data_IF_905670694955
#
_entry.id   IF_905670694955
#
_cell.length_a   1.000
_cell.length_b   1.000
_cell.length_c   1.000
_cell.angle_alpha   90.00
_cell.angle_beta   90.00
_cell.angle_gamma   90.00
#
_symmetry.space_group_name_H-M   'P 1'
#
loop_
_entity.id
_entity.type
_entity.pdbx_description
1 polymer ?
#
# COMPACT_ATOMS: atom_id res chain seq x y z
N UNK A 1 43.20 -7.19 -1.06
CA UNK A 1 43.97 -7.56 -0.11
C UNK A 1 43.08 -7.68 1.43
N UNK A 2 43.08 -8.60 1.94
CA UNK A 2 42.12 -8.90 3.29
C UNK A 2 40.81 -9.30 2.49
N UNK A 3 39.86 -10.16 3.10
CA UNK A 3 40.41 -11.87 3.34
C UNK A 3 39.30 -12.42 3.77
N UNK A 4 38.74 -13.58 2.84
CA UNK A 4 37.30 -14.59 3.34
C UNK A 4 37.79 -15.23 4.54
N UNK A 5 36.62 -14.99 5.16
CA UNK A 5 36.63 -15.74 6.89
C UNK A 5 34.89 -16.25 6.52
N UNK A 6 35.14 -17.53 6.15
CA UNK A 6 33.51 -18.13 6.29
C UNK A 6 32.78 -17.90 7.76
N UNK A 7 31.43 -17.96 7.61
CA UNK A 7 30.95 -17.91 9.33
C UNK A 7 30.25 -19.13 8.68
N UNK A 8 30.30 -20.26 9.84
CA UNK A 8 29.59 -21.38 10.18
C UNK A 8 27.69 -21.59 10.22
N UNK A 9 27.23 -21.45 9.54
CA UNK A 9 25.95 -21.60 10.11
C UNK A 9 25.46 -22.46 11.40
N UNK A 10 25.77 -21.79 12.60
CA UNK A 10 24.95 -22.58 13.58
C UNK A 10 23.57 -22.96 13.92
N UNK A 11 23.01 -24.17 13.39
CA UNK A 11 21.29 -24.02 14.06
C UNK A 11 20.96 -24.54 15.21
N UNK A 12 19.85 -24.05 15.56
CA UNK A 12 19.36 -24.62 17.60
C UNK A 12 19.64 -25.27 18.03
N UNK A 13 20.51 -25.52 19.24
CA UNK A 13 20.28 -26.92 20.05
C UNK A 13 18.74 -27.80 20.61
N UNK A 14 18.47 -28.37 20.21
CA UNK A 14 16.92 -29.25 20.85
C UNK A 14 16.82 -30.58 20.35
N UNK A 15 17.26 -31.36 18.43
CA UNK A 15 17.35 -31.76 18.03
C UNK A 15 18.01 -32.99 17.95
N UNK A 16 18.55 -33.48 18.83
CA UNK A 16 19.43 -34.99 18.83
C UNK A 16 19.15 -36.00 19.27
N UNK A 17 17.82 -36.33 18.38
CA UNK A 17 17.42 -38.11 18.71
C UNK A 17 18.83 -38.59 17.73
N UNK A 18 18.20 -40.09 17.83
CA UNK A 18 19.31 -40.90 17.19
C UNK A 18 18.85 -41.21 15.65
N UNK A 19 19.63 -40.28 14.59
CA UNK A 19 19.41 -40.06 13.63
C UNK A 19 19.80 -41.49 12.66
N UNK A 20 19.15 -42.62 12.76
CA UNK A 20 19.10 -44.23 12.64
C UNK A 20 19.32 -43.40 10.79
N UNK A 21 20.62 -44.00 10.30
CA UNK A 21 20.38 -43.64 8.51
C UNK A 21 19.71 -44.86 7.89
N UNK A 22 18.56 -44.05 7.36
CA UNK A 22 18.26 -45.43 6.59
C UNK A 22 18.98 -46.21 6.30
N UNK A 23 18.34 -47.68 6.16
CA UNK A 23 19.18 -48.82 5.82
C UNK A 23 19.51 -48.11 4.34
N UNK A 24 20.85 -48.39 4.45
CA UNK A 24 21.16 -48.79 2.54
C UNK A 24 20.53 -49.25 2.10
N UNK A 25 20.04 -48.89 0.47
CA UNK A 25 19.04 -49.99 -0.16
C UNK A 25 20.04 -51.07 -0.43
N UNK A 26 19.12 -52.24 -0.08
CA UNK A 26 19.39 -53.80 0.57
C UNK A 26 20.27 -54.17 -1.38
N UNK A 27 21.27 -54.03 -1.21
CA UNK A 27 22.14 -54.75 -2.41
C UNK A 27 21.47 -56.12 -2.69
N UNK A 28 21.14 -56.04 -4.28
CA UNK A 28 20.24 -57.43 -4.48
C UNK A 28 21.50 -58.63 -3.72
N UNK A 29 21.48 -59.19 -3.18
CA UNK A 29 22.01 -60.40 -3.11
C UNK A 29 22.15 -61.67 -4.22
N UNK A 30 23.00 -61.09 -5.03
CA UNK A 30 23.08 -62.17 -6.17
C UNK A 30 23.80 -64.11 -5.39
N UNK A 31 22.85 -64.30 -4.78
CA UNK A 31 22.88 -65.85 -4.83
C UNK A 31 22.19 -66.89 -5.97
N UNK A 32 23.17 -66.90 -6.65
CA UNK A 32 22.95 -67.72 -8.35
C UNK A 32 22.69 -68.99 -7.27
N UNK A 33 21.14 -69.20 -7.72
CA UNK A 33 20.47 -70.52 -7.36
C UNK A 33 21.29 -71.09 -8.31
N UNK A 34 21.72 -72.21 -8.92
CA UNK A 34 22.13 -73.20 -9.43
C UNK A 34 20.77 -73.67 -10.58
N UNK A 35 20.47 -73.57 -11.95
CA UNK A 35 19.87 -73.78 -12.37
C UNK A 35 19.02 -75.67 -12.56
N UNK A 36 17.59 -75.36 -11.88
CA UNK A 36 17.13 -76.58 -11.70
C UNK A 36 16.35 -76.41 -12.96
N UNK A 37 16.81 -77.07 -13.99
CA UNK A 37 16.42 -77.51 -15.14
C UNK A 37 14.81 -78.22 -14.92
N UNK A 38 13.97 -77.23 -15.37
CA UNK A 38 12.88 -77.66 -15.54
C UNK A 38 12.53 -77.12 -16.80
N UNK A 39 11.80 -77.79 -18.09
CA UNK A 39 11.27 -77.18 -19.17
C UNK A 39 10.19 -76.45 -19.23
N UNK A 40 10.20 -75.15 -18.98
CA UNK A 40 9.00 -74.39 -18.76
C UNK A 40 8.61 -74.21 -20.02
N UNK A 41 7.24 -74.39 -20.65
CA UNK A 41 6.29 -74.28 -21.55
C UNK A 41 6.56 -72.80 -22.27
N UNK A 42 6.86 -72.04 -23.50
CA UNK A 42 7.48 -71.50 -23.66
C UNK A 42 6.40 -70.35 -23.41
N UNK A 43 5.36 -70.56 -23.27
CA UNK A 43 3.99 -69.50 -22.73
C UNK A 43 4.15 -69.16 -21.76
N UNK A 44 4.83 -69.93 -20.50
CA UNK A 44 4.80 -69.40 -19.13
C UNK A 44 5.96 -68.78 -19.38
N UNK A 45 7.01 -68.76 -19.59
CA UNK A 45 8.18 -67.93 -19.96
C UNK A 45 8.22 -66.90 -20.44
N UNK A 46 6.61 -66.39 -21.69
CA UNK A 46 6.26 -65.30 -22.21
C UNK A 46 5.38 -64.86 -20.88
N UNK A 47 4.43 -64.94 -20.31
CA UNK A 47 3.63 -64.74 -19.23
C UNK A 47 4.42 -63.96 -18.14
N UNK A 48 5.89 -64.56 -17.52
CA UNK A 48 6.48 -64.18 -16.77
C UNK A 48 6.98 -62.84 -17.04
N UNK A 49 7.26 -62.86 -18.46
CA UNK A 49 8.12 -61.70 -19.60
C UNK A 49 7.51 -60.55 -19.42
N UNK A 50 5.83 -60.64 -19.75
CA UNK A 50 4.96 -59.76 -19.68
C UNK A 50 4.49 -59.41 -17.98
N UNK A 51 4.39 -60.31 -17.04
CA UNK A 51 4.38 -59.69 -15.51
C UNK A 51 5.70 -58.72 -15.39
N UNK A 52 6.89 -58.64 -15.54
CA UNK A 52 8.23 -58.10 -15.53
C UNK A 52 7.59 -56.74 -16.24
N UNK A 53 7.18 -56.86 -17.35
CA UNK A 53 7.27 -55.82 -18.35
C UNK A 53 6.29 -54.80 -17.72
N UNK A 54 5.22 -55.19 -17.26
CA UNK A 54 3.93 -54.86 -16.46
C UNK A 54 4.87 -54.05 -14.82
N UNK A 55 5.59 -55.01 -14.08
CA UNK A 55 6.01 -54.24 -13.08
C UNK A 55 7.09 -53.08 -13.15
N UNK A 56 7.95 -53.36 -14.66
CA UNK A 56 8.58 -52.06 -14.71
C UNK A 56 7.76 -51.29 -15.43
N UNK A 57 7.12 -51.18 -15.97
CA UNK A 57 6.18 -49.79 -16.46
C UNK A 57 5.69 -49.13 -15.19
N UNK A 58 4.68 -50.12 -14.36
CA UNK A 58 4.62 -49.63 -13.21
C UNK A 58 5.46 -48.78 -12.34
N UNK A 59 6.47 -49.15 -12.46
CA UNK A 59 7.69 -48.64 -11.56
C UNK A 59 8.08 -47.57 -12.36
N UNK A 60 8.28 -47.22 -13.28
CA UNK A 60 8.72 -46.14 -13.90
C UNK A 60 7.64 -45.31 -14.20
N UNK A 61 6.59 -45.67 -14.83
CA UNK A 61 5.79 -44.31 -14.35
C UNK A 61 5.52 -43.52 -12.76
N UNK A 62 5.42 -44.50 -12.26
CA UNK A 62 5.63 -44.26 -10.84
C UNK A 62 7.05 -42.83 -10.20
N UNK A 63 8.13 -43.72 -10.42
CA UNK A 63 9.32 -43.41 -10.43
C UNK A 63 9.47 -41.92 -11.32
N UNK A 64 9.27 -41.91 -12.30
CA UNK A 64 9.39 -40.22 -13.90
C UNK A 64 7.91 -39.68 -13.83
N UNK A 65 7.04 -39.91 -12.48
CA UNK A 65 5.62 -38.75 -12.79
C UNK A 65 5.80 -37.36 -12.10
N UNK A 66 5.19 -36.73 -12.85
CA UNK A 66 5.62 -35.16 -12.82
C UNK A 66 5.84 -34.76 -11.26
N UNK A 67 5.04 -34.73 -10.54
CA UNK A 67 5.34 -35.18 -8.81
C UNK A 67 6.74 -35.30 -8.22
N UNK A 68 7.14 -36.23 -8.90
CA UNK A 68 8.63 -36.45 -8.70
C UNK A 68 9.74 -35.95 -9.56
N UNK A 69 9.36 -35.12 -10.40
CA UNK A 69 10.57 -34.18 -11.02
C UNK A 69 11.12 -33.16 -10.12
N UNK A 70 12.68 -33.06 -10.36
CA UNK A 70 13.32 -32.34 -10.15
C UNK A 70 12.88 -30.31 -9.77
N UNK A 71 12.40 -29.92 -8.84
CA UNK A 71 11.97 -28.77 -9.20
C UNK A 71 9.94 -29.07 -9.40
N UNK A 72 9.69 -29.81 -8.61
CA UNK A 72 8.20 -29.79 -8.72
C UNK A 72 7.61 -29.19 -7.29
N UNK A 73 7.19 -28.10 -7.75
CA UNK A 73 6.24 -27.59 -6.61
C UNK A 73 5.33 -28.12 -6.50
N UNK A 74 4.52 -27.94 -4.65
CA UNK A 74 3.55 -28.92 -4.05
C UNK A 74 2.52 -28.18 -4.35
N UNK A 75 1.20 -28.56 -4.60
CA UNK A 75 -0.19 -28.03 -4.80
C UNK A 75 0.11 -26.66 -3.66
N UNK A 76 -0.28 -25.43 -4.15
CA UNK A 76 -0.41 -24.35 -3.13
C UNK A 76 -2.07 -24.77 -2.23
N UNK A 77 -1.26 -24.42 -1.08
CA UNK A 77 -2.45 -24.62 0.04
C UNK A 77 -3.73 -23.60 0.41
N UNK A 78 -4.90 -24.68 -0.51
CA UNK A 78 -6.21 -23.84 -0.39
C UNK A 78 -6.91 -23.48 0.32
N UNK A 79 -7.91 -22.69 0.54
CA UNK A 79 -8.41 -22.02 1.90
C UNK A 79 -9.37 -22.93 2.83
N UNK A 80 -8.81 -23.09 3.90
CA UNK A 80 -10.22 -23.71 4.50
C UNK A 80 -10.91 -23.19 5.21
N UNK A 81 -12.28 -24.01 5.36
CA UNK A 81 -14.18 -23.41 5.89
C UNK A 81 -13.33 -22.54 7.21
N UNK A 82 -14.23 -21.74 6.98
CA UNK A 82 -13.78 -20.68 8.28
C UNK A 82 -14.17 -20.77 9.64
N UNK A 83 -15.34 -21.78 9.72
CA UNK A 83 -15.67 -22.77 10.62
C UNK A 83 -14.31 -23.22 11.34
N UNK A 84 -13.90 -23.94 10.66
CA UNK A 84 -12.78 -24.93 11.60
C UNK A 84 -11.66 -23.84 12.38
N UNK A 85 -11.47 -22.51 12.46
CA UNK A 85 -10.74 -21.70 12.88
C UNK A 85 -11.37 -21.20 13.85
N UNK A 86 -12.54 -20.91 13.81
CA UNK A 86 -13.89 -20.48 14.87
C UNK A 86 -13.52 -21.57 15.94
N UNK A 87 -13.94 -23.11 15.75
CA UNK A 87 -14.33 -23.88 16.59
C UNK A 87 -12.79 -24.19 17.23
N UNK A 88 -11.38 -24.12 16.43
CA UNK A 88 -10.26 -24.15 17.48
C UNK A 88 -10.08 -22.97 17.98
N UNK A 89 -10.49 -21.62 17.91
CA UNK A 89 -10.09 -20.62 19.28
C UNK A 89 -11.10 -21.26 20.37
N UNK A 90 -12.79 -21.48 19.89
CA UNK A 90 -13.47 -21.71 21.19
C UNK A 90 -13.11 -22.78 21.68
N UNK A 91 -12.69 -23.85 21.33
CA UNK A 91 -11.93 -24.92 21.74
C UNK A 91 -10.92 -24.83 22.62
N UNK A 92 -10.20 -24.36 22.54
CA UNK A 92 -8.81 -23.85 23.29
C UNK A 92 -9.05 -22.45 24.53
N UNK A 93 -10.15 -21.87 24.23
CA UNK A 93 -10.70 -20.70 25.09
C UNK A 93 -9.54 -19.78 26.19
N UNK A 94 -9.84 -19.99 27.15
CA UNK A 94 -8.66 -19.07 28.04
C UNK A 94 -7.34 -20.10 28.55
N UNK A 95 -7.23 -21.47 27.89
CA UNK A 95 -6.66 -22.24 28.19
C UNK A 95 -6.59 -22.78 29.81
N UNK A 96 -7.25 -22.83 30.32
CA UNK A 96 -7.33 -23.52 31.27
C UNK A 96 -7.37 -24.78 31.73
N UNK A 97 -7.81 -25.67 30.35
CA UNK A 97 -8.10 -27.01 30.68
C UNK A 97 -7.03 -27.68 30.15
N UNK A 98 -6.54 -28.86 31.16
CA UNK A 98 -5.95 -29.71 31.33
C UNK A 98 -5.29 -29.93 29.84
N UNK A 99 -6.42 -30.77 29.07
CA UNK A 99 -6.29 -30.88 27.51
C UNK A 99 -5.36 -30.34 26.31
N UNK A 100 -4.91 -29.20 26.69
CA UNK A 100 -4.20 -28.15 25.79
C UNK A 100 -2.97 -27.80 26.43
N UNK A 101 -2.58 -28.55 27.53
CA UNK A 101 -1.14 -28.08 28.33
C UNK A 101 0.01 -28.03 27.36
N UNK A 102 -0.03 -28.83 26.20
CA UNK A 102 1.33 -28.99 25.57
C UNK A 102 1.25 -27.45 24.40
N UNK A 103 0.07 -26.86 24.66
CA UNK A 103 0.12 -25.59 23.61
C UNK A 103 0.47 -24.64 24.09
N UNK A 104 0.57 -24.35 25.53
CA UNK A 104 0.28 -23.10 25.91
C UNK A 104 1.93 -22.20 25.75
N UNK A 105 2.95 -23.51 25.85
CA UNK A 105 4.36 -23.16 25.17
C UNK A 105 4.10 -22.67 24.04
N UNK A 106 3.41 -22.90 23.18
CA UNK A 106 3.18 -22.37 21.52
C UNK A 106 2.78 -20.45 21.61
N UNK A 107 1.46 -20.90 22.52
CA UNK A 107 0.80 -19.46 22.71
C UNK A 107 1.36 -18.06 23.49
N UNK A 108 2.71 -18.77 24.04
CA UNK A 108 3.63 -18.15 25.20
C UNK A 108 4.57 -17.05 23.91
N UNK A 109 5.31 -18.30 22.95
CA UNK A 109 6.00 -17.95 21.98
C UNK A 109 5.42 -17.12 20.51
N UNK A 110 4.17 -17.45 20.16
CA UNK A 110 3.21 -16.55 19.62
C UNK A 110 3.54 -14.83 20.24
N UNK A 111 3.86 -14.76 21.27
CA UNK A 111 3.36 -13.16 21.80
C UNK A 111 4.40 -12.07 20.87
N UNK A 112 5.63 -12.78 20.56
CA UNK A 112 6.70 -11.97 20.00
C UNK A 112 6.32 -11.39 18.30
N UNK A 113 5.19 -12.02 18.05
CA UNK A 113 4.64 -11.55 16.59
C UNK A 113 3.31 -10.66 16.57
N UNK A 114 2.91 -10.44 17.86
CA UNK A 114 1.61 -10.04 18.29
C UNK A 114 1.57 -8.56 17.49
N UNK A 115 2.56 -7.75 17.61
CA UNK A 115 2.56 -6.69 16.92
C UNK A 115 2.55 -6.17 15.51
N UNK A 116 3.24 -7.55 14.85
CA UNK A 116 2.47 -7.63 13.27
C UNK A 116 1.05 -8.30 12.83
N UNK A 117 0.73 -8.79 13.59
CA UNK A 117 -0.65 -9.20 13.85
C UNK A 117 -1.70 -7.97 13.72
N UNK A 118 -1.33 -7.38 14.75
CA UNK A 118 -2.27 -5.69 15.26
C UNK A 118 -1.84 -5.15 13.88
N UNK A 119 -0.57 -4.92 13.50
CA UNK A 119 -0.29 -3.82 12.25
C UNK A 119 -1.26 -4.57 11.41
N UNK A 120 -1.29 -5.92 10.57
CA UNK A 120 -2.11 -5.83 9.59
C UNK A 120 -3.53 -5.79 10.19
N UNK A 121 -3.99 -6.13 11.34
CA UNK A 121 -5.56 -6.58 11.38
C UNK A 121 -6.22 -4.31 11.25
N UNK A 122 -4.96 -3.49 12.20
CA UNK A 122 -5.80 -2.39 11.66
C UNK A 122 -5.26 -1.94 10.37
N UNK A 123 -4.39 -2.22 9.21
CA UNK A 123 -4.07 -1.89 8.48
C UNK A 123 -5.59 -2.00 7.07
N UNK A 124 -5.81 -3.62 7.76
CA UNK A 124 -7.41 -3.62 6.80
C UNK A 124 -8.49 -3.37 7.67
N UNK A 125 -8.89 -2.26 8.45
CA UNK A 125 -10.02 -1.27 8.81
C UNK A 125 -11.06 -1.47 7.82
N UNK A 126 -12.29 -1.74 8.24
CA UNK A 126 -13.38 -1.52 6.89
C UNK A 126 -13.43 -0.04 6.74
N UNK A 127 -13.44 0.54 5.48
CA UNK A 127 -13.59 2.00 5.41
C UNK A 127 -15.43 2.22 5.38
N UNK A 128 -15.56 3.20 5.88
CA UNK A 128 -17.21 3.43 6.41
C UNK A 128 -18.22 3.69 5.56
N UNK A 129 -17.76 3.51 4.21
CA UNK A 129 -18.91 2.96 2.99
C UNK A 129 -19.35 1.25 2.81
N UNK A 130 -17.97 0.64 3.31
CA UNK A 130 -18.52 -0.60 3.41
C UNK A 130 -19.27 -1.24 4.71
N UNK A 131 -20.28 -2.33 5.09
CA UNK A 131 -20.74 -2.98 5.98
C UNK A 131 -19.72 -3.83 6.31
N UNK A 132 -19.11 -4.82 5.94
CA UNK A 132 -18.73 -5.80 6.15
C UNK A 132 -17.03 -5.82 5.09
N UNK A 133 -16.50 -6.31 5.78
CA UNK A 133 -14.76 -6.48 4.60
C UNK A 133 -14.60 -8.24 5.09
N UNK A 134 -14.70 -8.80 4.32
CA UNK A 134 -13.76 -10.13 3.82
C UNK A 134 -12.29 -10.65 4.08
N UNK A 135 -11.72 -10.84 4.50
CA UNK A 135 -10.26 -10.43 4.66
C UNK A 135 -9.65 -12.08 4.62
N UNK A 136 -8.93 -12.18 3.82
CA UNK A 136 -7.54 -13.42 4.10
C UNK A 136 -7.22 -13.88 5.29
N UNK A 137 -7.11 -14.69 5.61
CA UNK A 137 -6.30 -14.87 7.65
C UNK A 137 -5.48 -16.27 7.19
N UNK A 138 -4.39 -16.04 7.81
CA UNK A 138 -3.26 -16.92 8.10
C UNK A 138 -3.13 -17.16 9.57
N UNK A 139 -3.90 -18.20 10.07
CA UNK A 139 -3.77 -19.17 11.27
C UNK A 139 -2.55 -19.82 11.75
N UNK A 140 -2.25 -19.90 12.88
CA UNK A 140 -1.92 -20.98 13.64
C UNK A 140 -2.78 -22.38 13.88
N UNK A 141 -2.09 -23.94 13.47
CA UNK A 141 -3.01 -24.59 13.67
C UNK A 141 -3.79 -24.97 15.33
N UNK A 142 -3.04 -24.26 16.18
CA UNK A 142 -3.90 -24.36 17.54
C UNK A 142 -4.28 -23.10 17.90
N UNK A 143 -4.39 -22.46 16.80
CA UNK A 143 -5.30 -21.06 16.83
C UNK A 143 -3.98 -19.64 18.00
N UNK A 144 -3.10 -20.38 17.78
CA UNK A 144 -1.98 -19.14 19.03
C UNK A 144 -1.97 -17.80 18.55
N UNK A 145 -2.20 -17.94 17.61
CA UNK A 145 -2.73 -16.53 16.63
C UNK A 145 -2.90 -16.41 14.79
N UNK A 146 -3.09 -15.50 15.03
CA UNK A 146 -4.21 -14.84 13.57
C UNK A 146 -3.88 -13.67 12.73
N UNK A 147 -2.89 -14.11 11.63
CA UNK A 147 -2.84 -12.38 10.87
C UNK A 147 -3.67 -12.65 10.22
N UNK A 148 -3.88 -11.40 8.96
CA UNK A 148 -4.70 -11.07 7.92
C UNK A 148 -3.73 -10.92 6.88
N UNK A 149 -3.56 -11.74 6.21
CA UNK A 149 -2.68 -11.93 5.15
C UNK A 149 -3.26 -10.97 3.63
N UNK A 150 -3.44 -10.22 3.69
CA UNK A 150 -3.79 -8.60 2.42
C UNK A 150 -3.28 -7.76 3.05
N UNK A 151 -2.69 -6.85 1.75
CA UNK A 151 -2.14 -5.81 1.61
C UNK A 151 -3.61 -4.99 1.45
N UNK A 152 -4.73 -3.61 1.69
CA UNK A 152 -5.38 -3.14 1.00
C UNK A 152 -4.94 -2.48 -0.05
N UNK A 153 -5.01 -2.76 -1.11
CA UNK A 153 -4.47 -2.20 -2.32
C UNK A 153 -5.71 -1.22 -2.87
N UNK A 154 -5.53 0.34 -3.36
CA UNK A 154 -6.70 1.00 -3.37
C UNK A 154 -6.55 1.86 -4.82
N UNK A 155 -7.21 2.27 -5.92
CA UNK A 155 -6.81 3.05 -6.79
C UNK A 155 -7.30 4.50 -6.26
N UNK A 156 -6.26 4.98 -6.27
CA UNK A 156 -6.29 6.35 -5.75
C UNK A 156 -7.07 7.63 -6.19
N UNK A 157 -7.32 7.75 -7.36
CA UNK A 157 -8.42 8.64 -7.91
C UNK A 157 -9.90 8.19 -7.28
N UNK A 158 -10.11 6.69 -7.32
CA UNK A 158 -11.34 5.94 -6.63
C UNK A 158 -11.69 6.32 -4.99
N UNK A 159 -10.34 5.91 -4.69
CA UNK A 159 -10.13 6.19 -3.13
C UNK A 159 -10.24 7.46 -2.37
N UNK A 160 -9.71 8.84 -3.47
CA UNK A 160 -9.94 9.93 -3.41
C UNK A 160 -11.28 10.32 -3.35
N UNK A 161 -12.50 10.00 -3.96
CA UNK A 161 -13.76 10.15 -4.64
C UNK A 161 -14.21 10.11 -3.83
N UNK A 162 -14.10 8.80 -3.12
CA UNK A 162 -14.88 7.81 -2.17
C UNK A 162 -14.90 8.79 -0.85
N UNK A 163 -13.50 9.15 -0.37
CA UNK A 163 -13.57 10.14 0.63
C UNK A 163 -13.79 11.68 0.65
N UNK A 164 -13.75 11.68 -0.80
CA UNK A 164 -14.94 13.17 -1.44
C UNK A 164 -16.43 13.31 -0.82
N UNK A 165 -16.76 11.86 -1.17
CA UNK A 165 -18.09 11.61 -1.07
C UNK A 165 -18.10 12.00 0.92
N UNK A 166 -17.51 10.95 1.09
CA UNK A 166 -17.95 11.34 2.81
C UNK A 166 -17.63 12.06 3.71
N UNK A 167 -16.70 13.25 2.93
CA UNK A 167 -16.75 14.47 3.40
C UNK A 167 -17.80 15.50 3.21
N UNK A 168 -18.70 14.97 2.31
CA UNK A 168 -20.12 15.31 2.18
C UNK A 168 -20.65 15.27 3.09
N UNK A 169 -21.15 14.14 2.68
CA UNK A 169 -21.88 13.20 3.88
C UNK A 169 -21.53 13.81 5.16
N UNK A 170 -20.63 13.20 5.62
CA UNK A 170 -19.99 13.75 7.32
C UNK A 170 -20.99 14.96 7.52
N UNK A 171 -20.43 16.27 6.98
CA UNK A 171 -20.95 17.62 6.85
C UNK A 171 -22.27 17.64 6.81
N UNK A 172 -22.84 17.01 5.85
CA UNK A 172 -24.40 17.61 5.90
C UNK A 172 -25.17 16.53 7.10
N UNK A 173 -25.01 15.63 7.91
CA UNK A 173 -25.21 15.14 8.93
C UNK A 173 -24.51 15.63 10.25
N UNK A 174 -23.42 16.17 10.10
CA UNK A 174 -23.62 17.20 11.12
C UNK A 174 -23.84 18.28 11.17
N UNK A 175 -24.41 19.09 10.37
CA UNK A 175 -24.89 20.06 10.20
C UNK A 175 -26.66 19.72 10.12
N UNK A 176 -27.30 18.98 10.04
CA UNK A 176 -28.60 18.61 10.10
C UNK A 176 -28.76 17.75 11.73
N UNK A 177 -28.42 17.28 11.88
CA UNK A 177 -28.82 16.73 13.50
C UNK A 177 -28.38 17.35 14.71
N UNK A 178 -29.43 17.88 15.05
CA UNK A 178 -29.86 18.29 16.28
C UNK A 178 -28.88 17.39 17.89
N UNK A 179 -28.67 16.44 17.93
CA UNK A 179 -27.99 15.81 19.24
C UNK A 179 -27.27 14.97 18.16
N UNK A 180 -25.73 15.14 18.23
CA UNK A 180 -24.82 13.98 18.07
C UNK A 180 -23.88 13.81 19.25
N UNK A 181 -24.53 12.99 19.03
CA UNK A 181 -23.90 11.68 21.37
C UNK A 181 -22.60 10.88 20.34
N UNK A 182 -21.23 10.96 21.29
CA UNK A 182 -20.36 10.70 20.72
C UNK A 182 -20.12 9.12 21.42
N UNK A 183 -19.69 8.17 20.95
CA UNK A 183 -19.42 6.89 21.47
C UNK A 183 -18.87 6.97 23.23
N UNK A 184 -19.09 6.33 23.77
CA UNK A 184 -17.67 6.33 25.31
C UNK A 184 -16.78 5.55 24.92
N UNK A 185 -15.71 5.93 25.69
CA UNK A 185 -14.25 4.78 25.27
C UNK A 185 -14.11 4.45 26.80
N UNK A 186 -14.50 3.77 27.26
CA UNK A 186 -13.92 2.16 26.68
C UNK A 186 -15.00 2.05 26.29
N UNK A 187 -15.64 1.32 24.97
CA UNK A 187 -16.78 0.73 24.66
C UNK A 187 -17.87 -0.20 25.73
N UNK A 188 -16.97 -1.14 26.16
CA UNK A 188 -16.94 -2.19 26.98
C UNK A 188 -16.14 -2.33 28.22
N UNK A 189 -16.71 -2.69 29.00
CA UNK A 189 -16.70 -3.00 30.95
C UNK A 189 -15.11 -3.60 30.89
N UNK A 190 -14.50 -3.49 32.02
CA UNK A 190 -13.16 -4.53 31.99
C UNK A 190 -13.14 -5.84 32.61
N UNK A 191 -14.38 -5.99 33.46
CA UNK A 191 -15.19 -7.23 33.52
C UNK A 191 -16.05 -8.12 32.80
N UNK A 192 -16.48 -7.81 31.73
CA UNK A 192 -17.11 -8.44 30.98
C UNK A 192 -16.20 -9.01 29.77
N UNK A 193 -16.66 -10.61 29.36
CA UNK A 193 -15.27 -11.16 28.43
C UNK A 193 -15.12 -10.70 26.97
N UNK A 194 -14.67 -11.23 25.94
CA UNK A 194 -15.01 -10.76 24.50
C UNK A 194 -16.21 -11.66 23.67
N UNK A 195 -16.94 -10.73 23.40
CA UNK A 195 -18.28 -11.71 22.59
C UNK A 195 -17.76 -12.41 21.64
N UNK A 196 -18.24 -13.77 21.56
CA UNK A 196 -18.35 -14.62 20.77
C UNK A 196 -18.65 -14.13 19.61
N UNK A 197 -18.08 -14.19 18.33
CA UNK A 197 -18.92 -13.68 17.10
C UNK A 197 -19.67 -14.56 16.05
N UNK A 198 -19.75 -16.18 16.42
CA UNK A 198 -21.18 -17.00 15.81
C UNK A 198 -21.78 -16.77 16.69
N UNK A 199 -22.17 -16.16 18.02
CA UNK A 199 -23.17 -16.50 19.24
C UNK A 199 -23.80 -15.12 18.73
N UNK A 200 -23.20 -13.77 18.70
CA UNK A 200 -23.75 -13.02 18.98
C UNK A 200 -23.87 -11.75 17.47
N UNK A 201 -22.79 -12.24 16.56
CA UNK A 201 -22.95 -11.02 15.40
C UNK A 201 -23.15 -11.63 14.12
N UNK A 202 -23.06 -13.12 13.51
CA UNK A 202 -23.00 -14.05 12.59
C UNK A 202 -24.23 -13.42 11.88
N UNK A 203 -25.16 -13.87 12.74
CA UNK A 203 -27.36 -13.44 12.59
C UNK A 203 -27.57 -12.46 12.65
N UNK A 204 -26.38 -10.90 12.88
CA UNK A 204 -27.16 -9.73 13.02
C UNK A 204 -26.86 -8.58 11.85
N UNK A 205 -27.86 -8.32 11.01
CA UNK A 205 -27.85 -7.40 9.87
C UNK A 205 -26.79 -6.18 10.32
N UNK A 206 -25.82 -5.77 9.41
CA UNK A 206 -24.94 -4.93 9.77
C UNK A 206 -26.35 -3.57 9.21
N UNK A 207 -25.53 -2.51 9.99
CA UNK A 207 -26.22 -1.41 10.04
C UNK A 207 -25.68 -0.79 8.35
N UNK A 208 -26.51 0.34 7.79
CA UNK A 208 -26.34 0.78 6.58
C UNK A 208 -24.95 1.35 6.82
N UNK A 209 -23.87 1.55 5.60
CA UNK A 209 -22.77 2.06 5.83
C UNK A 209 -22.82 3.61 4.83
N UNK A 210 -22.24 4.54 5.24
CA UNK A 210 -22.07 5.89 4.58
C UNK A 210 -22.58 5.85 3.31
N UNK A 211 -22.97 5.92 2.44
CA UNK A 211 -22.82 6.18 1.05
C UNK A 211 -23.53 7.87 0.26
N UNK A 212 -22.86 8.22 -0.24
CA UNK A 212 -23.63 9.14 -0.91
C UNK A 212 -24.57 8.80 -2.43
N UNK A 213 -26.04 9.24 -2.09
CA UNK A 213 -27.00 8.95 -3.27
C UNK A 213 -26.31 9.83 -4.88
N UNK A 214 -25.89 8.98 -5.30
CA UNK A 214 -25.43 9.31 -6.77
C UNK A 214 -26.64 9.43 -7.83
N UNK A 215 -26.24 9.97 -8.41
CA UNK A 215 -26.93 10.08 -9.19
C UNK A 215 -27.11 9.48 -10.82
N UNK A 216 -28.18 8.90 -11.53
CA UNK A 216 -28.22 7.99 -12.23
C UNK A 216 -27.59 8.45 -13.70
N UNK A 217 -27.63 9.48 -13.86
CA UNK A 217 -27.32 9.86 -15.16
C UNK A 217 -25.91 10.75 -15.45
N UNK A 218 -25.39 11.24 -14.38
CA UNK A 218 -24.63 12.46 -14.48
C UNK A 218 -23.18 11.54 -13.72
N UNK A 219 -23.28 10.60 -12.59
CA UNK A 219 -22.70 9.47 -12.21
C UNK A 219 -22.48 8.03 -12.85
N UNK A 220 -23.69 7.77 -13.97
CA UNK A 220 -23.55 6.67 -14.63
C UNK A 220 -22.27 6.03 -14.70
N UNK A 221 -21.13 6.73 -14.83
CA UNK A 221 -19.99 5.78 -15.17
C UNK A 221 -19.39 4.75 -14.31
N UNK A 222 -19.55 5.52 -12.78
CA UNK A 222 -19.48 5.69 -11.53
C UNK A 222 -20.57 4.32 -10.36
N UNK A 223 -21.70 4.88 -10.74
CA UNK A 223 -22.92 4.32 -9.95
C UNK A 223 -22.72 2.94 -9.40
N UNK A 224 -22.80 2.20 -10.35
CA UNK A 224 -22.84 0.97 -10.43
C UNK A 224 -21.54 -0.03 -8.79
N UNK A 225 -20.51 0.55 -9.12
CA UNK A 225 -19.37 -0.47 -8.63
C UNK A 225 -18.77 0.45 -7.43
N UNK A 226 -18.71 2.28 -7.45
CA UNK A 226 -18.27 2.96 -6.49
C UNK A 226 -18.13 2.82 -5.38
N UNK A 227 -19.11 1.89 -4.69
CA UNK A 227 -18.82 1.51 -3.15
C UNK A 227 -18.41 -0.24 -2.87
N UNK A 228 -17.92 -0.73 -3.80
CA UNK A 228 -17.55 -1.91 -3.59
C UNK A 228 -15.99 -1.90 -2.71
N UNK A 229 -15.66 -2.69 -2.10
CA UNK A 229 -14.73 -3.17 -1.67
C UNK A 229 -13.31 -3.05 -2.63
N UNK A 230 -13.16 -4.08 -3.83
CA UNK A 230 -12.53 -3.68 -4.79
C UNK A 230 -13.24 -3.16 -5.79
N UNK A 231 -13.53 -2.70 -6.74
CA UNK A 231 -14.11 -1.79 -7.83
C UNK A 231 -13.50 -2.39 -9.06
N UNK A 232 -13.99 -2.33 -9.76
CA UNK A 232 -14.01 -3.50 -11.20
C UNK A 232 -12.78 -4.13 -11.37
N UNK A 233 -12.42 -5.28 -10.23
CA UNK A 233 -11.88 -6.26 -9.93
C UNK A 233 -12.19 -6.94 -11.49
N UNK A 234 -12.99 -7.51 -12.03
CA UNK A 234 -13.63 -8.31 -12.82
C UNK A 234 -13.53 -8.24 -14.30
N UNK A 235 -13.20 -6.73 -14.86
CA UNK A 235 -13.06 -6.18 -15.59
C UNK A 235 -11.78 -5.42 -16.25
N UNK A 236 -11.92 -5.42 -17.21
CA UNK A 236 -10.78 -5.28 -18.39
C UNK A 236 -9.60 -3.84 -17.61
N UNK A 237 -10.59 -3.16 -17.27
CA UNK A 237 -9.86 -1.95 -16.46
C UNK A 237 -8.29 -1.96 -15.35
N UNK A 238 -8.55 -3.26 -14.75
CA UNK A 238 -7.58 -3.94 -13.78
C UNK A 238 -6.71 -4.78 -14.48
N UNK A 239 -5.65 -5.46 -14.00
CA UNK A 239 -5.11 -6.54 -14.18
C UNK A 239 -5.50 -7.92 -13.82
N UNK A 240 -6.58 -7.60 -12.78
CA UNK A 240 -7.23 -9.09 -11.82
C UNK A 240 -7.13 -8.87 -10.20
N UNK A 241 -6.86 -10.43 -9.80
CA UNK A 241 -7.16 -9.78 -8.32
C UNK A 241 -6.31 -9.71 -7.43
N UNK A 242 -5.18 -9.25 -8.37
CA UNK A 242 -3.80 -8.64 -7.63
C UNK A 242 -4.08 -7.79 -7.61
N UNK A 243 -4.85 -6.88 -8.38
CA UNK A 243 -4.87 -5.60 -8.11
C UNK A 243 -4.05 -4.24 -8.16
N UNK A 244 -2.74 -4.27 -8.67
CA UNK A 244 -1.64 -3.27 -8.82
C UNK A 244 -2.00 -2.43 -9.76
N UNK A 245 -2.90 -2.47 -10.77
CA UNK A 245 -2.19 -1.96 -12.36
C UNK A 245 -4.43 -1.99 -13.12
N UNK A 246 -4.06 -0.41 -13.19
CA UNK A 246 -5.51 0.29 -13.65
C UNK A 246 -5.50 1.40 -14.37
N UNK A 247 -6.17 1.26 -15.38
CA UNK A 247 -6.14 1.82 -16.49
C UNK A 247 -8.05 2.55 -16.58
N UNK A 248 -8.16 3.81 -16.30
CA UNK A 248 -9.38 3.99 -16.21
C UNK A 248 -9.94 5.26 -17.31
N UNK A 249 -10.83 5.09 -18.15
CA UNK A 249 -11.04 5.92 -19.19
C UNK A 249 -11.23 7.20 -19.03
N UNK A 250 -11.64 8.33 -19.61
CA UNK A 250 -11.78 9.54 -19.41
C UNK A 250 -13.11 9.84 -18.67
N UNK A 251 -14.35 9.53 -18.91
CA UNK A 251 -15.55 9.40 -18.72
C UNK A 251 -15.42 9.23 -16.62
N UNK A 252 -14.96 8.14 -16.70
CA UNK A 252 -14.76 7.82 -15.29
C UNK A 252 -13.72 8.72 -14.64
N UNK A 253 -12.98 8.89 -15.04
CA UNK A 253 -11.66 9.67 -14.27
C UNK A 253 -12.31 11.25 -14.53
N UNK A 254 -13.34 11.75 -14.89
CA UNK A 254 -14.17 12.75 -14.99
C UNK A 254 -14.98 13.09 -14.18
N UNK A 255 -15.71 11.96 -13.55
CA UNK A 255 -16.82 11.61 -12.80
C UNK A 255 -16.13 11.61 -11.36
N UNK A 256 -15.16 10.51 -11.20
CA UNK A 256 -13.99 10.69 -10.09
C UNK A 256 -13.66 12.14 -9.63
N UNK A 257 -13.11 12.88 -10.30
CA UNK A 257 -12.28 14.14 -10.53
C UNK A 257 -13.44 15.32 -9.43
N UNK A 258 -14.55 15.18 -10.44
CA UNK A 258 -15.70 16.05 -9.64
C UNK A 258 -16.29 15.51 -8.60
N UNK A 259 -16.52 13.79 -8.07
CA UNK A 259 -16.71 13.70 -7.07
C UNK A 259 -15.80 14.11 -5.37
N UNK A 260 -14.64 13.83 -6.07
CA UNK A 260 -13.20 14.22 -5.45
C UNK A 260 -12.81 15.85 -4.84
N UNK A 261 -13.74 16.41 -6.00
CA UNK A 261 -13.61 18.09 -5.87
C UNK A 261 -13.29 18.98 -4.30
N UNK A 262 -14.13 18.51 -3.38
CA UNK A 262 -14.24 18.72 -1.83
C UNK A 262 -12.44 18.40 -1.30
N UNK A 263 -11.94 17.69 -1.87
CA UNK A 263 -10.75 17.23 -1.50
C UNK A 263 -9.14 17.46 -2.33
N UNK A 264 -9.74 18.19 -3.32
CA UNK A 264 -8.48 18.54 -4.57
C UNK A 264 -8.50 19.66 -4.15
N UNK A 265 -6.69 20.05 -4.68
CA UNK A 265 -6.67 21.48 -4.50
C UNK A 265 -7.18 22.27 -5.27
N UNK A 266 -7.70 23.75 -5.90
CA UNK A 266 -7.68 24.35 -7.14
C UNK A 266 -6.28 25.38 -7.61
N UNK A 267 -5.29 24.95 -6.76
CA UNK A 267 -3.88 25.10 -7.71
C UNK A 267 -3.48 24.35 -8.44
N UNK A 268 -4.05 25.31 -10.13
CA UNK A 268 -3.82 24.51 -10.96
C UNK A 268 -1.83 25.15 -11.32
N UNK A 269 -1.33 26.43 -11.16
CA UNK A 269 -0.16 26.64 -11.21
C UNK A 269 1.22 26.17 -9.92
N UNK A 270 2.22 25.47 -10.76
CA UNK A 270 3.04 25.44 -9.56
C UNK A 270 3.98 26.42 -9.56
N UNK A 271 3.82 27.92 -9.95
CA UNK A 271 4.35 28.91 -9.59
C UNK A 271 3.45 29.48 -7.85
N UNK A 272 2.37 29.03 -7.48
CA UNK A 272 1.67 29.24 -6.30
C UNK A 272 3.12 28.89 -5.00
N UNK A 273 3.89 27.48 -5.28
CA UNK A 273 4.73 27.18 -4.47
C UNK A 273 5.98 27.77 -4.65
N UNK A 274 6.01 29.17 -4.79
CA UNK A 274 7.08 29.83 -4.77
C UNK A 274 7.83 30.53 -3.34
N UNK A 275 9.00 29.77 -2.57
CA UNK A 275 9.90 29.80 -2.03
C UNK A 275 8.40 29.39 -0.74
N UNK A 276 7.53 28.03 -1.11
CA UNK A 276 7.07 27.20 0.05
C UNK A 276 7.17 25.57 -0.84
N UNK A 277 8.09 25.57 -1.13
CA UNK A 277 8.36 23.98 -1.79
C UNK A 277 9.68 23.13 -1.20
N UNK A 278 10.00 22.32 -1.13
CA UNK A 278 10.55 21.37 -0.78
C UNK A 278 12.34 21.78 -0.51
N UNK A 279 12.55 22.13 -1.57
CA UNK A 279 14.57 22.88 -1.78
C UNK A 279 14.33 24.09 -1.25
N UNK A 280 13.48 25.36 -1.43
CA UNK A 280 12.96 26.39 -0.06
C UNK A 280 13.24 26.00 0.97
N UNK A 281 12.32 24.66 1.93
CA UNK A 281 12.48 24.44 2.90
C UNK A 281 14.26 23.64 3.32
N UNK A 282 15.24 23.24 2.50
CA UNK A 282 15.58 22.50 2.77
C UNK A 282 16.95 24.06 2.86
N UNK A 283 17.17 24.94 2.00
CA UNK A 283 17.54 26.38 2.27
C UNK A 283 17.48 26.82 3.53
N UNK A 284 16.49 27.19 3.60
CA UNK A 284 16.29 27.55 4.92
C UNK A 284 16.28 27.01 6.16
N UNK A 285 16.20 25.79 6.22
CA UNK A 285 16.95 24.78 7.38
C UNK A 285 18.61 24.86 7.36
N UNK A 286 19.00 25.08 5.77
CA UNK A 286 20.78 24.99 5.87
C UNK A 286 21.11 26.40 6.35
N UNK A 287 20.14 27.26 5.90
CA UNK A 287 20.68 28.84 6.99
C UNK A 287 20.19 29.09 7.76
N UNK A 288 19.24 27.88 8.78
CA UNK A 288 18.44 28.49 9.84
C UNK A 288 17.86 29.58 10.26
N UNK A 289 16.83 29.85 8.67
CA UNK A 289 16.36 31.10 8.50
C UNK A 289 15.09 30.31 8.39
N UNK A 290 13.94 31.05 8.79
CA UNK A 290 12.16 30.68 8.52
C UNK A 290 11.70 31.52 7.42
N UNK A 291 10.78 30.61 6.86
CA UNK A 291 9.89 31.32 5.67
C UNK A 291 8.84 31.65 6.41
N UNK A 292 8.10 32.73 6.43
CA UNK A 292 6.76 33.51 7.00
C UNK A 292 5.72 31.93 6.80
N UNK A 293 5.18 31.58 7.96
CA UNK A 293 4.23 30.34 7.13
C UNK A 293 4.98 28.97 7.32
N UNK A 294 6.38 29.20 7.15
CA UNK A 294 7.04 27.36 7.34
C UNK A 294 7.51 26.84 8.54
N UNK A 295 7.67 25.90 8.10
CA UNK A 295 8.43 25.23 9.27
C UNK A 295 9.94 26.05 9.61
N UNK A 296 9.82 25.29 11.09
CA UNK A 296 11.92 25.90 11.59
C UNK A 296 12.35 24.80 11.91
N UNK A 297 13.36 24.60 11.96
CA UNK A 297 14.42 23.97 12.28
C UNK A 297 15.76 24.35 13.11
N UNK A 298 15.89 23.39 13.86
CA UNK A 298 17.23 23.59 14.86
C UNK A 298 18.70 23.71 13.36
N UNK A 299 19.27 25.02 14.22
CA UNK A 299 20.36 25.37 13.41
C UNK A 299 21.43 24.20 12.93
N UNK A 300 21.56 23.96 11.75
CA UNK A 300 22.61 22.59 11.21
C UNK A 300 23.83 23.16 11.59
N UNK A 301 24.29 24.46 11.31
CA UNK A 301 25.49 24.69 11.79
C UNK A 301 25.62 25.81 13.03
N UNK A 302 25.94 25.38 14.29
CA UNK A 302 26.34 26.04 15.82
C UNK A 302 27.82 26.78 15.23
N UNK A 303 28.70 26.55 14.84
CA UNK A 303 29.99 26.93 14.17
C UNK A 303 30.25 28.34 14.41
N UNK A 304 29.20 29.12 14.15
CA UNK A 304 29.51 30.60 14.49
C UNK A 304 29.18 31.00 15.15
N UNK A 305 29.93 31.92 16.43
CA UNK A 305 29.29 32.38 17.47
C UNK A 305 29.09 33.99 17.02
N UNK A 306 28.49 34.44 17.96
CA UNK A 306 27.39 35.30 17.87
C UNK A 306 28.01 36.61 17.99
N UNK A 307 28.77 37.74 16.70
CA UNK A 307 29.42 38.58 16.41
C UNK A 307 30.49 38.91 15.64
N UNK A 308 31.18 37.86 15.45
CA UNK A 308 32.22 37.56 14.18
C UNK A 308 31.78 37.87 12.89
N UNK A 309 30.82 38.13 12.74
CA UNK A 309 30.25 38.42 11.46
C UNK A 309 30.02 40.40 11.11
N UNK A 310 29.48 40.39 12.70
CA UNK A 310 28.74 41.68 12.70
C UNK A 310 29.90 43.05 12.49
N UNK A 311 31.55 42.86 12.91
CA UNK A 311 32.06 44.43 12.78
C UNK A 311 33.30 44.03 11.76
N UNK A 312 32.98 43.62 10.58
CA UNK A 312 34.27 43.49 10.13
C UNK A 312 34.56 44.67 8.69
N UNK A 313 35.80 44.54 8.27
CA UNK A 313 35.87 45.94 7.18
C UNK A 313 34.68 46.04 5.97
N UNK A 314 34.36 44.81 5.62
CA UNK A 314 33.61 44.92 4.34
C UNK A 314 32.16 45.13 4.92
N UNK A 315 31.99 45.29 6.31
CA UNK A 315 30.02 45.44 6.31
C UNK A 315 30.39 46.71 7.80
N UNK A 316 31.33 47.85 7.40
CA UNK A 316 31.46 48.95 8.27
C UNK A 316 29.72 50.11 7.51
N UNK A 317 29.24 50.33 8.56
CA UNK A 317 28.18 50.90 8.39
C UNK A 317 28.24 52.24 7.69
N UNK A 318 29.68 52.82 7.73
CA UNK A 318 29.77 54.10 7.05
C UNK A 318 29.83 53.57 5.52
N UNK A 319 30.33 52.78 5.14
CA UNK A 319 30.51 52.22 3.23
C UNK A 319 28.88 51.41 2.80
N UNK A 320 28.12 51.37 3.83
CA UNK A 320 26.88 50.68 3.63
C UNK A 320 26.06 51.24 2.67
N UNK A 321 25.19 51.66 1.68
CA UNK A 321 24.25 52.18 1.11
C UNK A 321 23.04 51.40 1.02
N UNK A 322 22.36 51.71 2.32
CA UNK A 322 20.95 50.40 2.75
C UNK A 322 19.90 51.54 2.22
N UNK A 323 19.24 51.47 0.83
CA UNK A 323 17.91 51.75 0.24
C UNK A 323 17.16 50.89 0.78
N UNK A 324 16.91 49.64 0.95
CA UNK A 324 15.97 48.37 1.52
C UNK A 324 16.41 47.50 2.35
N UNK A 325 15.67 47.01 3.30
CA UNK A 325 16.20 45.86 4.47
C UNK A 325 16.36 44.75 3.21
N UNK A 326 17.25 44.27 3.84
CA UNK A 326 17.68 42.80 3.26
C UNK A 326 16.33 40.88 3.74
N UNK A 327 15.61 41.49 3.26
CA UNK A 327 14.67 40.29 3.73
C UNK A 327 14.78 39.31 3.77
N UNK A 328 14.30 37.87 4.76
CA UNK A 328 15.01 36.20 4.91
C UNK A 328 14.22 35.71 3.32
N UNK A 329 13.19 35.78 2.76
CA UNK A 329 12.87 35.58 1.43
C UNK A 329 14.05 36.00 0.62
N UNK A 330 14.67 36.96 0.45
CA UNK A 330 15.78 37.20 -0.71
C UNK A 330 17.10 36.32 -0.58
N UNK A 331 17.30 35.87 0.70
CA UNK A 331 18.34 34.73 1.13
C UNK A 331 18.21 33.78 0.87
N UNK A 332 17.09 33.45 0.83
CA UNK A 332 16.08 31.98 0.59
C UNK A 332 16.22 31.45 -0.78
N UNK A 333 15.63 32.87 -1.97
CA UNK A 333 15.43 33.04 -3.22
C UNK A 333 16.93 32.52 -4.02
N UNK A 334 17.99 33.60 -3.53
CA UNK A 334 19.12 34.05 -3.77
C UNK A 334 20.02 33.28 -3.17
N UNK A 335 20.01 32.21 -2.59
CA UNK A 335 21.10 31.74 -1.15
C UNK A 335 22.66 32.13 -1.44
N UNK A 336 23.19 31.72 -2.79
CA UNK A 336 25.06 32.40 -3.11
C UNK A 336 24.55 33.82 -3.06
N UNK A 337 23.85 34.20 -2.88
CA UNK A 337 24.02 35.51 -3.34
C UNK A 337 24.06 36.97 -2.17
N UNK A 338 23.23 36.34 -1.15
CA UNK A 338 22.73 36.84 -0.10
C UNK A 338 22.80 36.67 1.50
N UNK A 339 23.76 35.85 1.25
CA UNK A 339 24.36 34.77 2.33
C UNK A 339 25.75 34.79 2.63
N UNK A 340 26.41 34.46 3.42
CA UNK A 340 27.65 34.42 4.01
C UNK A 340 27.78 32.83 4.08
N UNK A 341 29.12 32.20 3.82
CA UNK A 341 29.27 30.77 3.57
C UNK A 341 27.70 30.04 3.51
N UNK A 342 27.26 29.61 2.03
CA UNK A 342 26.06 28.87 1.87
C UNK A 342 26.26 27.33 1.77
N UNK A 343 26.05 26.86 2.78
CA UNK A 343 26.36 25.54 3.15
C UNK A 343 25.21 24.59 3.04
N UNK A 344 25.43 23.25 2.07
CA UNK A 344 24.27 22.57 1.96
C UNK A 344 23.19 23.28 1.86
N UNK A 345 23.11 24.55 0.65
CA UNK A 345 22.17 25.10 0.32
C UNK A 345 21.58 24.62 -0.70
N UNK A 346 20.06 24.26 -1.83
CA UNK A 346 19.71 23.99 -2.47
C UNK A 346 18.74 25.20 -3.40
N UNK A 347 19.23 25.06 -4.74
CA UNK A 347 18.84 25.79 -5.65
C UNK A 347 17.64 25.88 -5.71
N UNK A 348 16.46 26.44 -5.87
CA UNK A 348 15.09 26.53 -6.17
C UNK A 348 14.70 26.80 -7.43
N UNK A 349 13.55 26.55 -8.33
CA UNK A 349 12.97 26.74 -9.86
C UNK A 349 12.97 28.13 -9.53
N UNK A 350 13.55 28.63 -10.40
CA UNK A 350 13.05 30.14 -9.99
C UNK A 350 11.43 30.46 -10.53
N UNK A 351 11.04 30.36 -11.98
CA UNK A 351 9.67 30.34 -11.87
C UNK A 351 9.27 29.10 -13.34
N UNK A 352 7.75 28.65 -13.28
CA UNK A 352 7.56 28.03 -14.67
C UNK A 352 7.06 28.82 -15.25
N UNK A 353 6.67 28.50 -16.71
CA UNK A 353 5.41 29.21 -17.63
C UNK A 353 3.93 29.08 -17.14
N UNK A 354 3.62 30.56 -16.68
CA UNK A 354 2.27 30.50 -16.14
C UNK A 354 0.96 30.09 -16.77
N UNK A 355 0.38 29.16 -16.00
CA UNK A 355 -0.55 28.67 -16.89
C UNK A 355 -2.28 29.34 -16.37
N UNK A 356 -2.35 29.85 -18.01
CA UNK A 356 -3.68 30.46 -18.10
C UNK A 356 -4.62 29.61 -18.62
N UNK A 357 -5.09 28.60 -17.29
CA UNK A 357 -6.72 27.64 -17.89
C UNK A 357 -8.01 28.33 -17.28
N UNK A 358 -8.88 28.47 -17.53
CA UNK A 358 -9.85 28.71 -17.59
C UNK A 358 -11.18 27.61 -17.32
N UNK A 359 -11.38 27.35 -16.58
CA UNK A 359 -12.62 26.33 -16.14
C UNK A 359 -13.55 27.02 -16.63
N UNK A 360 -14.00 25.72 -17.17
CA UNK A 360 -15.99 26.33 -17.74
C UNK A 360 -16.60 25.77 -16.82
N UNK A 361 -17.45 26.69 -16.18
CA UNK A 361 -18.85 26.11 -15.06
C UNK A 361 -19.91 25.49 -15.99
N UNK A 362 -20.36 26.14 -17.03
CA UNK A 362 -21.75 25.45 -17.68
C UNK A 362 -21.41 24.69 -18.71
N UNK A 363 -21.81 23.50 -18.47
CA UNK A 363 -21.74 22.40 -19.75
C UNK A 363 -22.32 22.77 -21.16
N UNK A 364 -23.23 23.69 -21.22
CA UNK A 364 -24.16 23.95 -22.15
C UNK A 364 -23.00 24.70 -23.15
N UNK A 365 -21.82 25.34 -22.84
CA UNK A 365 -21.25 26.14 -23.74
C UNK A 365 -20.60 25.12 -24.70
N UNK A 366 -20.03 25.30 -25.63
CA UNK A 366 -18.94 24.45 -26.63
C UNK A 366 -17.84 24.71 -25.71
N UNK A 367 -17.33 23.37 -26.17
CA UNK A 367 -15.89 23.06 -25.15
C UNK A 367 -14.54 24.26 -25.86
N UNK A 368 -14.82 24.36 -26.88
CA UNK A 368 -13.73 25.73 -27.09
C UNK A 368 -15.09 26.99 -27.47
N UNK A 369 -14.78 27.86 -26.81
CA UNK A 369 -15.60 29.19 -26.79
C UNK A 369 -14.80 30.68 -26.36
N UNK A 370 -14.77 31.57 -26.68
CA UNK A 370 -14.13 32.99 -26.08
C UNK A 370 -14.55 33.37 -24.94
N UNK A 371 -13.74 32.97 -24.04
CA UNK A 371 -14.42 33.41 -23.03
C UNK A 371 -14.09 34.63 -22.58
N UNK A 372 -15.50 35.13 -21.65
CA UNK A 372 -15.58 36.66 -21.22
C UNK A 372 -13.73 37.20 -20.21
N UNK A 373 -13.31 35.95 -19.42
CA UNK A 373 -12.15 36.62 -19.27
C UNK A 373 -11.03 36.71 -19.95
N UNK A 374 -10.95 36.29 -21.63
CA UNK A 374 -10.00 36.74 -22.63
C UNK A 374 -10.53 38.23 -22.87
N UNK A 375 -8.89 38.29 -22.93
CA UNK A 375 -8.82 40.14 -23.23
C UNK A 375 -9.10 40.31 -25.10
N UNK A 376 -10.10 41.03 -25.35
CA UNK A 376 -10.38 41.14 -26.79
C UNK A 376 -9.51 41.37 -27.77
N UNK A 377 -9.15 40.61 -28.69
CA UNK A 377 -7.63 41.06 -30.15
C UNK A 377 -8.28 42.07 -30.83
N UNK A 378 -7.92 43.30 -30.46
CA UNK A 378 -8.02 44.27 -31.70
C UNK A 378 -7.07 44.39 -32.93
N UNK A 379 -8.41 44.59 -33.76
CA UNK A 379 -7.70 44.22 -35.31
C UNK A 379 -6.63 45.80 -35.49
N UNK A 380 -6.20 46.51 -34.96
CA UNK A 380 -5.41 47.60 -35.17
C UNK A 380 -4.06 47.67 -36.37
N UNK A 381 -4.03 46.47 -36.84
CA UNK A 381 -2.89 46.33 -37.67
C UNK A 381 -3.22 46.41 -38.84
N UNK A 382 -5.17 45.77 -39.36
CA UNK A 382 -5.25 46.01 -40.50
C UNK A 382 -5.25 47.40 -41.16
N UNK A 383 -6.19 48.21 -40.31
CA UNK A 383 -5.79 49.93 -40.49
C UNK A 383 -4.60 50.77 -41.14
N UNK A 384 -2.86 49.95 -40.27
CA UNK A 384 -2.07 50.45 -40.47
C UNK A 384 -1.76 49.83 -42.12
N UNK A 385 -2.07 48.69 -42.56
CA UNK A 385 -1.64 48.26 -44.16
C UNK A 385 -2.60 49.18 -45.03
N UNK A 386 -3.93 49.07 -44.65
CA UNK A 386 -4.42 49.51 -45.80
C UNK A 386 -4.30 51.18 -46.15
N UNK A 387 -3.85 52.09 -45.29
CA UNK A 387 -3.20 53.04 -44.80
C UNK A 387 -1.76 53.37 -45.94
N UNK A 388 -1.02 51.99 -46.03
CA UNK A 388 -0.10 52.12 -46.62
C UNK A 388 0.00 51.59 -48.25
N UNK A 389 -1.00 50.92 -48.54
CA UNK A 389 -1.62 50.45 -49.44
C UNK A 389 -2.46 51.62 -50.78
N UNK A 390 -2.96 52.45 -49.62
CA UNK A 390 -3.42 53.80 -50.58
C UNK A 390 -2.48 55.25 -50.56
#
# INVERSE_FOLDING_TARGET
MWNDTGEQHLAPPGTAGPSIPPPPPSQPSYTVLAPSQTVSNPADAEAKLEEKARKWQQLNTKRYSDKRKFGFVETQKEDMPPEHVRKIIRDHGDMSSKKYRHDKRVYLGALKFIPHAVYKLLENMPMPWEQVRDVKVLYHITGAITFVNEIPWVVEPIYLAQWGTMWIMMRREKRDRRHFKRMRFPPFDDEEPPLDYADNLLDVDPLEPIQLELDEEEDSAVYTWFYDHKPLVKTKLINGPSYRKWHLSLPIMATLHRLAGQLLSDLIDRNYFYLFDMESFFTAKALNMCIPGGPKFEPLYRDMEKGDEDWNEFNDINKLIIRSPLRTEYRIAFPHLYNNRPRKVKLCVYHTPMIMYIKAEDPDLPAFYYDPLIHPITSSNKERREKKDS
#
